data_IF_866013483198
#
_entry.id   IF_866013483198
#
_cell.length_a   1.000
_cell.length_b   1.000
_cell.length_c   1.000
_cell.angle_alpha   90.00
_cell.angle_beta   90.00
_cell.angle_gamma   90.00
#
_symmetry.space_group_name_H-M   'P 1'
#
loop_
_entity.id
_entity.type
_entity.pdbx_description
1 polymer ?
#
# COMPACT_ATOMS: atom_id res chain seq x y z
N UNK A 1 3.21 -24.82 18.53
CA UNK A 1 1.71 -25.20 17.85
C UNK A 1 0.65 -24.89 18.27
N UNK A 2 -0.21 -23.94 17.54
CA UNK A 2 -1.26 -23.69 17.29
C UNK A 2 -1.65 -22.86 16.21
N UNK A 3 -2.33 -23.35 14.97
CA UNK A 3 -2.13 -23.01 13.87
C UNK A 3 -3.31 -22.13 13.76
N UNK A 4 -2.95 -21.20 13.35
CA UNK A 4 -4.00 -19.87 12.97
C UNK A 4 -3.58 -19.75 11.02
N UNK A 5 -4.11 -20.02 10.00
CA UNK A 5 -4.13 -19.76 8.92
C UNK A 5 -5.16 -18.77 8.50
N UNK A 6 -4.56 -17.76 7.67
CA UNK A 6 -5.38 -16.49 7.18
C UNK A 6 -5.28 -15.30 8.45
N UNK A 7 -3.69 -14.87 7.99
CA UNK A 7 -3.50 -13.05 7.39
C UNK A 7 -2.79 -13.33 6.14
N UNK A 8 -3.51 -13.22 5.33
CA UNK A 8 -3.34 -13.37 3.50
C UNK A 8 -3.40 -11.47 3.50
N UNK A 9 -2.77 -10.67 4.38
CA UNK A 9 -2.55 -9.23 3.99
C UNK A 9 -2.21 -9.03 2.64
N UNK A 10 -2.55 -9.20 1.22
CA UNK A 10 -1.94 -8.83 0.32
C UNK A 10 -1.99 -7.03 0.29
N UNK A 11 -0.81 -6.78 0.42
CA UNK A 11 -0.01 -6.81 -0.88
C UNK A 11 1.86 -6.47 -0.49
N UNK A 12 2.53 -7.55 -1.47
CA UNK A 12 3.81 -7.50 -1.12
C UNK A 12 4.27 -5.88 -1.81
N UNK A 13 4.05 -4.93 -1.00
CA UNK A 13 4.77 -3.86 -1.47
C UNK A 13 6.10 -3.55 -1.04
N UNK A 14 6.84 -3.82 -1.98
CA UNK A 14 8.37 -3.86 -2.08
C UNK A 14 8.58 -2.55 -1.60
N UNK A 15 9.40 -2.09 -0.01
CA UNK A 15 9.84 -0.95 -0.12
C UNK A 15 11.32 -1.18 -0.61
N UNK A 16 11.43 0.03 -1.98
CA UNK A 16 12.83 -0.10 -2.12
C UNK A 16 13.48 0.38 -1.16
N UNK A 17 15.23 -0.23 -0.59
CA UNK A 17 15.48 0.44 0.39
C UNK A 17 15.83 1.88 0.17
N UNK A 18 14.70 2.57 0.53
CA UNK A 18 15.38 4.63 0.52
C UNK A 18 16.41 5.09 0.88
N UNK A 19 17.36 5.11 0.50
CA UNK A 19 18.51 6.45 1.09
C UNK A 19 17.59 7.41 1.97
N UNK A 20 17.26 7.83 2.98
CA UNK A 20 16.52 8.78 3.47
C UNK A 20 17.45 10.07 3.46
N UNK A 21 17.23 10.62 2.66
CA UNK A 21 17.67 11.98 2.93
C UNK A 21 16.87 12.76 3.04
N UNK A 22 16.52 13.11 4.54
CA UNK A 22 15.17 13.58 4.71
C UNK A 22 15.76 14.72 6.03
N UNK A 23 15.44 16.32 5.33
CA UNK A 23 16.04 17.65 6.16
C UNK A 23 14.51 17.19 7.19
N UNK A 24 15.06 16.93 8.63
CA UNK A 24 14.31 16.33 9.73
C UNK A 24 14.13 18.29 10.65
N UNK A 25 13.09 18.69 10.69
CA UNK A 25 12.31 19.80 11.17
C UNK A 25 12.23 19.42 12.52
N UNK A 26 13.08 19.73 13.75
CA UNK A 26 12.81 19.19 15.10
C UNK A 26 11.82 19.79 15.60
N UNK A 27 10.46 19.48 15.89
CA UNK A 27 9.18 20.23 16.56
C UNK A 27 9.56 19.37 17.86
N UNK A 28 9.95 20.81 18.77
CA UNK A 28 10.07 20.43 20.32
C UNK A 28 9.48 19.85 21.24
N UNK A 29 8.08 18.88 21.10
CA UNK A 29 7.12 18.69 22.18
C UNK A 29 7.37 17.05 21.93
N UNK A 30 7.64 16.70 23.39
CA UNK A 30 7.96 15.00 23.24
C UNK A 30 8.43 14.42 22.48
N UNK A 31 9.91 15.09 22.40
CA UNK A 31 10.98 14.47 21.57
C UNK A 31 10.32 13.73 20.00
N UNK A 32 9.17 14.82 19.59
CA UNK A 32 8.73 13.78 17.99
C UNK A 32 9.66 14.19 17.04
N UNK A 33 10.03 13.27 16.43
CA UNK A 33 10.47 13.63 15.19
C UNK A 33 9.42 13.35 13.84
N UNK A 34 8.97 14.91 13.03
CA UNK A 34 8.18 15.32 11.75
C UNK A 34 9.18 15.43 10.28
N UNK A 35 8.80 14.49 9.63
CA UNK A 35 8.93 14.27 8.56
C UNK A 35 8.02 14.75 6.91
N UNK A 36 8.96 14.98 5.86
CA UNK A 36 8.15 14.36 4.39
C UNK A 36 8.95 13.93 3.75
N UNK A 37 8.54 13.22 2.97
CA UNK A 37 9.41 12.68 1.80
C UNK A 37 8.15 12.77 0.82
N UNK A 38 9.38 13.36 -0.83
CA UNK A 38 8.46 13.66 -1.76
C UNK A 38 9.54 12.57 -2.71
N UNK A 39 9.17 11.86 -3.59
CA UNK A 39 9.92 10.76 -4.71
C UNK A 39 8.89 10.80 -5.69
N UNK A 40 10.02 11.20 -6.82
CA UNK A 40 9.71 10.95 -8.42
C UNK A 40 10.27 9.96 -8.86
N UNK A 41 9.32 9.48 -9.98
CA UNK A 41 10.32 8.19 -10.53
C UNK A 41 10.90 7.24 -10.08
N UNK A 42 9.91 6.70 -8.93
CA UNK A 42 10.70 5.59 -8.48
C UNK A 42 10.38 4.51 -9.12
N UNK A 43 11.34 3.85 -9.33
CA UNK A 43 10.85 2.26 -10.41
C UNK A 43 10.72 1.05 -9.32
N UNK A 44 9.84 0.64 -9.12
CA UNK A 44 9.60 -0.60 -7.94
C UNK A 44 8.96 -1.52 -9.27
N UNK A 45 9.30 -3.02 -8.69
CA UNK A 45 9.30 -4.34 -9.79
C UNK A 45 9.60 -5.13 -8.51
N UNK A 46 8.14 -6.10 -8.94
CA UNK A 46 7.74 -7.03 -7.37
C UNK A 46 6.92 -7.99 -8.30
N UNK A 47 6.54 -9.15 -7.27
CA UNK A 47 5.53 -10.21 -8.16
C UNK A 47 4.75 -10.28 -7.12
N UNK A 48 3.15 -9.96 -7.41
CA UNK A 48 1.98 -10.16 -6.81
C UNK A 48 1.05 -11.09 -7.97
N UNK A 49 -0.32 -10.94 -7.59
CA UNK A 49 -1.19 -11.65 -7.87
C UNK A 49 -2.70 -10.35 -8.26
N UNK A 50 -2.82 -10.51 -9.55
CA UNK A 50 -3.89 -10.19 -10.49
C UNK A 50 -5.24 -9.74 -9.32
N UNK A 51 -5.77 -9.09 -8.81
CA UNK A 51 -6.70 -9.36 -7.83
C UNK A 51 -8.02 -9.48 -8.23
N UNK A 52 -8.19 -9.26 -9.83
CA UNK A 52 -9.46 -9.67 -10.91
C UNK A 52 -9.00 -10.93 -11.09
N UNK A 53 -8.18 -11.87 -11.33
CA UNK A 53 -8.46 -12.32 -12.18
C UNK A 53 -7.73 -13.86 -11.00
N UNK A 54 -7.09 -13.68 -10.61
CA UNK A 54 -5.85 -14.31 -9.39
C UNK A 54 -4.69 -14.97 -10.34
N UNK A 55 -4.37 -14.57 -11.23
CA UNK A 55 -2.87 -14.97 -12.24
C UNK A 55 -1.59 -14.38 -11.53
N UNK A 56 -0.84 -15.35 -10.84
CA UNK A 56 0.19 -14.48 -10.74
C UNK A 56 1.05 -14.01 -11.54
N UNK A 57 2.22 -12.48 -11.36
CA UNK A 57 2.51 -12.19 -12.71
C UNK A 57 3.99 -10.62 -11.60
N UNK A 58 4.54 -10.13 -12.58
CA UNK A 58 5.60 -9.50 -12.08
C UNK A 58 4.71 -7.74 -12.14
N UNK A 59 4.59 -7.42 -10.90
CA UNK A 59 4.47 -5.85 -11.71
C UNK A 59 5.86 -4.82 -11.78
N UNK A 60 5.74 -4.12 -12.88
CA UNK A 60 6.79 -3.22 -13.08
C UNK A 60 6.19 -1.73 -13.42
N UNK A 61 6.35 -0.91 -12.03
CA UNK A 61 5.63 -0.09 -11.82
C UNK A 61 7.03 1.81 -11.85
N UNK A 62 6.26 2.56 -12.50
CA UNK A 62 6.67 4.06 -12.00
C UNK A 62 6.05 4.84 -11.79
N UNK A 63 6.78 5.46 -10.26
CA UNK A 63 5.61 5.68 -9.00
C UNK A 63 5.94 7.48 -8.44
N UNK A 64 5.37 7.94 -8.25
CA UNK A 64 5.24 9.21 -7.26
C UNK A 64 4.61 9.01 -6.07
N UNK A 65 5.71 9.40 -5.05
CA UNK A 65 5.44 8.82 -4.00
C UNK A 65 5.57 10.06 -2.84
N UNK A 66 4.38 10.43 -1.84
CA UNK A 66 4.24 11.73 -0.63
C UNK A 66 4.20 10.61 0.53
N UNK A 67 4.98 10.56 1.40
CA UNK A 67 5.25 10.26 2.68
C UNK A 67 5.02 11.41 3.68
N UNK A 68 4.38 11.29 4.99
CA UNK A 68 4.39 12.23 5.94
C UNK A 68 4.07 11.15 7.04
N UNK A 69 4.97 11.79 8.04
CA UNK A 69 5.28 11.05 9.34
C UNK A 69 5.75 11.60 10.62
N UNK A 70 4.90 11.44 11.63
CA UNK A 70 5.49 11.66 12.76
C UNK A 70 5.44 10.70 13.77
N UNK A 71 6.68 10.61 14.33
CA UNK A 71 7.16 9.46 15.55
C UNK A 71 7.66 10.62 17.01
N UNK A 72 6.99 10.28 18.23
CA UNK A 72 7.73 10.31 19.38
C UNK A 72 7.26 9.26 20.22
N UNK A 73 8.08 9.50 21.94
CA UNK A 73 7.96 8.16 22.74
C UNK A 73 6.84 7.73 22.77
N UNK A 74 5.60 7.95 22.65
CA UNK A 74 4.38 7.69 22.59
C UNK A 74 3.82 6.70 21.61
N UNK A 75 4.13 7.09 20.64
CA UNK A 75 3.13 6.87 19.30
C UNK A 75 3.89 7.07 17.93
N UNK A 76 3.04 6.50 16.97
CA UNK A 76 3.34 7.21 15.38
C UNK A 76 2.16 7.34 14.86
N UNK A 77 2.16 8.44 13.69
CA UNK A 77 1.24 8.89 12.92
C UNK A 77 2.38 8.91 11.37
N UNK A 78 1.40 8.27 10.32
CA UNK A 78 2.00 8.11 9.28
C UNK A 78 1.27 8.23 8.10
N UNK A 79 0.97 8.78 7.01
CA UNK A 79 0.55 8.71 5.65
C UNK A 79 1.39 8.56 4.23
N UNK A 80 0.82 7.78 3.59
CA UNK A 80 1.47 7.44 2.03
C UNK A 80 0.53 7.74 1.00
N UNK A 81 0.71 8.52 0.27
CA UNK A 81 0.07 8.65 -1.56
C UNK A 81 1.06 8.13 -2.17
N UNK A 82 0.82 7.19 -3.21
CA UNK A 82 1.34 6.85 -4.14
C UNK A 82 0.37 6.70 -5.32
N UNK A 83 1.46 6.92 -6.46
CA UNK A 83 0.39 6.96 -7.56
C UNK A 83 1.17 6.91 -8.86
N UNK A 84 1.37 6.15 -9.82
CA UNK A 84 2.05 5.51 -10.81
C UNK A 84 1.06 4.74 -11.93
N UNK A 85 2.41 4.84 -13.15
CA UNK A 85 1.96 3.91 -14.41
C UNK A 85 2.90 2.61 -13.80
N UNK A 86 1.88 1.64 -14.37
CA UNK A 86 2.30 0.15 -14.16
C UNK A 86 2.27 -0.78 -15.28
N UNK A 87 2.92 -2.01 -15.33
CA UNK A 87 2.70 -2.84 -16.69
C UNK A 87 2.42 -4.01 -15.43
N UNK A 88 1.34 -5.01 -15.28
CA UNK A 88 1.58 -6.18 -14.89
C UNK A 88 1.95 -7.47 -15.79
N UNK A 89 2.76 -8.37 -15.75
CA UNK A 89 3.49 -9.02 -16.72
C UNK A 89 2.84 -10.48 -15.95
N UNK A 90 1.86 -11.16 -16.36
CA UNK A 90 1.44 -12.64 -16.07
C UNK A 90 2.62 -13.89 -15.90
N UNK A 91 3.09 -14.47 -15.02
CA UNK A 91 3.85 -15.37 -14.87
C UNK A 91 3.60 -16.74 -16.51
N UNK A 92 2.22 -16.99 -16.87
CA UNK A 92 1.45 -17.44 -18.20
C UNK A 92 1.71 -16.64 -19.07
N UNK A 93 2.52 -16.94 -20.47
CA UNK A 93 2.40 -16.14 -21.32
C UNK A 93 0.95 -15.83 -22.38
N UNK A 94 0.49 -16.83 -21.63
CA UNK A 94 -1.05 -16.97 -22.57
C UNK A 94 -1.85 -16.04 -22.01
N UNK A 95 -1.96 -15.36 -20.81
CA UNK A 95 -2.21 -14.70 -19.92
C UNK A 95 -2.56 -13.27 -20.50
N UNK A 96 -3.74 -12.26 -20.18
CA UNK A 96 -3.22 -10.87 -20.70
C UNK A 96 -2.31 -10.35 -19.92
N UNK A 97 -1.30 -9.20 -20.30
CA UNK A 97 -0.60 -8.41 -19.90
C UNK A 97 -1.76 -7.08 -19.39
N UNK A 98 -1.48 -6.46 -18.69
CA UNK A 98 -2.34 -5.26 -18.59
C UNK A 98 -1.55 -4.04 -18.12
N UNK A 99 -1.68 -2.95 -18.99
CA UNK A 99 -0.77 -1.61 -18.56
C UNK A 99 -1.84 -0.32 -18.43
N UNK A 100 -1.61 0.52 -17.30
CA UNK A 100 -2.69 1.25 -16.45
C UNK A 100 -2.11 2.25 -15.18
N UNK A 101 -3.00 2.75 -14.90
CA UNK A 101 -2.60 3.69 -13.63
C UNK A 101 -3.24 3.27 -12.08
N UNK A 102 -2.50 3.52 -11.43
CA UNK A 102 -2.66 2.98 -10.14
C UNK A 102 -3.08 4.80 -9.03
N UNK A 103 -3.87 4.37 -8.18
CA UNK A 103 -3.19 5.01 -7.23
C UNK A 103 -3.61 4.48 -5.59
N UNK A 104 -2.80 4.80 -4.66
CA UNK A 104 -3.28 4.60 -3.07
C UNK A 104 -2.98 5.56 -2.35
N UNK A 105 -4.04 5.20 -1.43
CA UNK A 105 -3.79 6.01 -0.07
C UNK A 105 -4.17 5.70 0.80
N UNK A 106 -2.88 5.64 1.84
CA UNK A 106 -3.01 4.76 3.30
C UNK A 106 -2.35 5.49 4.48
N UNK A 107 -2.71 5.27 5.87
CA UNK A 107 -3.02 5.91 6.92
C UNK A 107 -2.54 4.74 8.05
N UNK A 108 -1.80 5.03 9.00
CA UNK A 108 -1.28 4.31 9.86
C UNK A 108 -1.57 5.23 11.25
N UNK A 109 -1.52 5.00 12.24
CA UNK A 109 -2.35 5.92 13.66
C UNK A 109 -1.91 5.02 14.81
N UNK A 110 -1.01 4.91 15.54
CA UNK A 110 -0.45 4.45 16.52
C UNK A 110 -0.17 4.78 18.09
N UNK A 111 -0.52 4.28 19.05
CA UNK A 111 0.12 4.71 20.40
C UNK A 111 -0.14 3.68 21.28
N UNK A 112 0.43 4.21 22.59
CA UNK A 112 0.49 3.07 23.29
C UNK A 112 -0.59 2.03 23.78
N UNK A 113 -2.12 2.42 23.44
CA UNK A 113 -3.12 2.37 23.80
C UNK A 113 -4.48 1.96 22.42
N UNK A 114 -3.87 2.30 21.45
CA UNK A 114 -4.67 2.12 19.91
C UNK A 114 -3.52 1.95 18.95
N UNK A 115 -4.04 1.06 18.04
CA UNK A 115 -3.61 1.57 16.21
C UNK A 115 -4.85 1.39 15.39
N UNK A 116 -4.27 2.33 14.68
CA UNK A 116 -5.57 2.34 13.27
C UNK A 116 -5.00 2.15 11.98
N UNK A 117 -5.20 1.38 11.06
CA UNK A 117 -4.46 1.20 9.56
C UNK A 117 -5.91 1.54 9.08
N UNK A 118 -5.43 2.36 7.35
CA UNK A 118 -6.33 2.23 7.05
C UNK A 118 -6.11 2.59 5.14
N UNK A 119 -6.29 1.99 4.33
CA UNK A 119 -6.16 2.51 3.07
C UNK A 119 -7.11 1.97 1.84
N UNK A 120 -7.41 2.89 0.63
CA UNK A 120 -7.61 3.13 -0.33
C UNK A 120 -6.76 2.72 -1.67
N UNK A 121 -7.19 1.91 -2.80
CA UNK A 121 -6.47 1.52 -3.50
C UNK A 121 -7.36 1.48 -4.78
N UNK A 122 -6.51 1.97 -6.02
CA UNK A 122 -7.68 2.09 -7.16
C UNK A 122 -7.28 1.89 -8.12
N UNK A 123 -7.16 0.87 -9.40
CA UNK A 123 -6.40 0.75 -10.66
C UNK A 123 -7.05 0.93 -11.99
N UNK A 124 -6.82 1.27 -13.08
CA UNK A 124 -7.40 1.09 -13.96
C UNK A 124 -6.29 1.03 -15.21
N UNK A 125 -6.59 0.02 -16.00
CA UNK A 125 -5.41 -0.49 -16.92
C UNK A 125 -6.69 -1.13 -17.85
N UNK A 126 -5.73 -1.44 -18.80
CA UNK A 126 -6.30 -1.72 -20.58
C UNK A 126 -5.40 -3.21 -20.66
N UNK A 127 -5.81 -4.31 -21.19
CA UNK A 127 -5.37 -5.68 -21.42
C UNK A 127 -4.66 -5.40 -22.29
N UNK A 128 -3.38 -6.52 -23.03
CA UNK A 128 -3.52 -6.55 -24.55
C UNK A 128 -4.37 -7.04 -25.56
N UNK A 129 -5.57 -7.79 -24.79
CA UNK A 129 -6.87 -8.15 -25.72
C UNK A 129 -7.86 -7.12 -25.69
N UNK A 130 -7.64 -6.29 -25.21
CA UNK A 130 -8.36 -4.67 -25.46
C UNK A 130 -9.77 -5.04 -24.22
N UNK A 131 -9.78 -5.83 -22.73
CA UNK A 131 -10.33 -6.12 -21.73
C UNK A 131 -9.49 -4.89 -20.84
N UNK A 132 -11.12 -4.20 -20.38
CA UNK A 132 -10.51 -3.33 -19.05
C UNK A 132 -10.46 -3.78 -17.72
N UNK A 133 -9.66 -3.48 -16.82
CA UNK A 133 -9.66 -3.82 -15.58
C UNK A 133 -9.55 -3.01 -14.88
N UNK A 134 -10.64 -2.65 -13.78
CA UNK A 134 -11.09 -1.18 -12.98
C UNK A 134 -10.83 -2.10 -11.66
N UNK A 135 -9.70 -1.93 -10.82
CA UNK A 135 -10.14 -2.47 -9.30
C UNK A 135 -10.14 -1.04 -8.72
N UNK A 136 -10.90 -1.67 -7.51
CA UNK A 136 -11.09 -0.72 -6.24
C UNK A 136 -10.99 -1.59 -4.88
N UNK A 137 -10.51 -0.72 -4.04
CA UNK A 137 -10.10 -1.31 -2.48
C UNK A 137 -10.31 -0.04 -1.73
N UNK A 138 -10.80 -0.72 -0.41
CA UNK A 138 -10.87 0.15 0.59
C UNK A 138 -11.18 -1.02 1.87
N UNK A 139 -9.99 -0.48 2.58
CA UNK A 139 -9.34 -1.26 3.98
C UNK A 139 -9.50 -0.38 5.42
N UNK A 140 -9.64 -1.25 6.13
CA UNK A 140 -9.90 -0.51 7.66
C UNK A 140 -9.51 -1.21 8.90
N UNK A 141 -8.35 -0.60 9.72
CA UNK A 141 -8.09 -1.86 10.87
C UNK A 141 -8.25 -1.14 12.57
N UNK A 142 -9.13 -1.32 12.92
CA UNK A 142 -8.89 -0.74 14.38
C UNK A 142 -8.46 -1.57 15.67
N UNK A 143 -7.07 -1.55 16.30
CA UNK A 143 -7.03 -2.25 17.53
C UNK A 143 -7.01 -1.41 18.66
N UNK A 144 -7.57 -2.31 19.79
CA UNK A 144 -7.85 -1.32 20.84
C UNK A 144 -6.45 -1.77 22.32
N UNK A 145 -6.28 -1.26 23.36
CA UNK A 145 -5.21 -1.33 24.08
C UNK A 145 -4.96 -2.89 25.07
N UNK A 146 -6.05 -3.58 24.34
CA UNK A 146 -5.95 -5.21 24.73
C UNK A 146 -5.34 -5.99 23.87
N UNK A 147 -4.62 -5.12 22.41
CA UNK A 147 -4.61 -5.86 21.48
C UNK A 147 -5.48 -6.62 20.52
N UNK A 148 -6.69 -6.13 21.01
CA UNK A 148 -8.10 -6.90 19.94
C UNK A 148 -8.48 -6.02 19.15
N UNK A 149 -8.60 -6.63 17.70
CA UNK A 149 -9.40 -5.86 16.76
C UNK A 149 -10.88 -5.37 16.94
N UNK A 150 -11.12 -4.06 17.24
CA UNK A 150 -12.57 -3.61 16.98
C UNK A 150 -13.16 -3.11 15.81
N UNK A 151 -12.45 -2.90 15.09
CA UNK A 151 -13.02 -2.73 14.06
C UNK A 151 -12.36 -3.26 12.68
N UNK A 152 -13.06 -4.32 11.57
CA UNK A 152 -11.73 -4.52 10.64
C UNK A 152 -13.33 -4.65 9.06
N UNK A 153 -13.04 -4.30 8.12
CA UNK A 153 -13.17 -4.32 6.60
C UNK A 153 -12.21 -4.72 5.95
N UNK A 154 -12.22 -5.20 4.36
CA UNK A 154 -11.74 -5.09 3.18
C UNK A 154 -12.79 -5.22 2.25
N UNK A 155 -12.50 -4.26 1.51
CA UNK A 155 -14.02 -4.26 0.55
C UNK A 155 -13.78 -4.16 -0.90
N UNK A 156 -12.55 -5.13 -1.37
CA UNK A 156 -12.24 -5.41 -3.14
C UNK A 156 -13.25 -5.63 -3.83
N UNK A 157 -13.14 -5.00 -5.37
CA UNK A 157 -14.04 -4.92 -5.83
C UNK A 157 -13.68 -4.94 -7.32
N UNK A 158 -13.57 -5.78 -8.29
CA UNK A 158 -13.19 -5.61 -9.56
C UNK A 158 -14.36 -5.40 -10.50
N UNK A 159 -13.79 -4.35 -11.35
CA UNK A 159 -15.15 -3.43 -12.54
C UNK A 159 -14.66 -4.26 -13.68
N UNK A 160 -15.45 -4.28 -14.77
CA UNK A 160 -15.29 -4.55 -15.83
C UNK A 160 -15.66 -3.18 -17.09
#
# INVERSE_FOLDING_TARGET
>A
MYTRTKLLLATLVSVPALALSATSAIAGGNGATTFTQNLHGVVDVFHDMNPCTGDPGTVSAIENQIFHGTINSTGSWFTGTVEGQFTFTPDDPSKVTYTGHFATWFGDENNLRNGVEHSTFNVNATGTDGSHLQFHDNAQATMNANGTVTVSFDHASCGR
#
